data_IF_675235281684
#
_entry.id   IF_675235281684
#
_cell.length_a   1.000
_cell.length_b   1.000
_cell.length_c   1.000
_cell.angle_alpha   90.00
_cell.angle_beta   90.00
_cell.angle_gamma   90.00
#
_symmetry.space_group_name_H-M   'P 1'
#
loop_
_entity.id
_entity.type
_entity.pdbx_description
1 polymer ?
#
# COMPACT_ATOMS: atom_id res chain seq x y z
N UNK A 1 5.57 -11.29 -16.90
CA UNK A 1 5.48 -10.64 -15.78
C UNK A 1 4.57 -11.24 -14.91
N UNK A 2 4.63 -11.61 -13.87
CA UNK A 2 3.24 -12.00 -12.83
C UNK A 2 2.27 -11.05 -12.98
N UNK A 3 0.97 -11.70 -13.50
CA UNK A 3 -0.40 -11.01 -13.22
C UNK A 3 -0.65 -10.78 -12.05
N UNK A 4 -0.63 -9.94 -10.84
CA UNK A 4 -0.61 -9.73 -9.30
C UNK A 4 -2.08 -9.24 -9.27
N UNK A 5 -3.06 -9.56 -8.44
CA UNK A 5 -4.75 -9.30 -8.39
C UNK A 5 -4.49 -7.68 -8.22
N UNK A 6 -3.30 -6.83 -7.79
CA UNK A 6 -2.95 -5.39 -8.18
C UNK A 6 -3.02 -4.72 -8.97
N UNK A 7 -2.50 -5.45 -10.34
CA UNK A 7 -1.17 -4.59 -10.86
C UNK A 7 -2.79 -4.09 -12.22
N UNK A 8 -3.90 -4.37 -11.76
CA UNK A 8 -4.85 -3.53 -12.72
C UNK A 8 -5.37 -2.49 -11.86
N UNK A 9 -5.20 -1.63 -11.01
CA UNK A 9 -5.50 -0.75 -10.42
C UNK A 9 -4.95 0.49 -10.75
N UNK A 10 -5.12 0.96 -11.79
CA UNK A 10 -4.01 2.10 -11.93
C UNK A 10 -4.71 3.27 -11.99
N UNK A 11 -4.56 4.81 -11.33
CA UNK A 11 -5.51 6.03 -11.35
C UNK A 11 -6.48 6.01 -12.42
N UNK A 12 -5.85 5.93 -13.87
CA UNK A 12 -6.43 5.98 -15.16
C UNK A 12 -7.65 5.10 -15.05
N UNK A 13 -7.70 4.00 -14.70
CA UNK A 13 -8.88 2.82 -14.23
C UNK A 13 -9.81 2.63 -13.00
N UNK A 14 -9.37 3.58 -12.47
CA UNK A 14 -9.93 3.71 -11.13
C UNK A 14 -11.16 5.30 -11.36
N UNK A 15 -10.26 6.17 -11.82
CA UNK A 15 -11.15 7.89 -11.94
C UNK A 15 -12.02 7.27 -13.51
N UNK A 16 -11.65 6.53 -14.47
CA UNK A 16 -12.52 6.56 -15.38
C UNK A 16 -12.99 8.04 -16.16
N UNK A 17 -12.21 8.52 -16.72
CA UNK A 17 -12.53 10.06 -16.79
C UNK A 17 -12.94 10.05 -18.52
N UNK A 18 -14.07 10.59 -18.65
CA UNK A 18 -14.52 11.13 -19.58
C UNK A 18 -13.89 11.62 -20.62
N UNK A 19 -13.96 10.94 -22.18
CA UNK A 19 -12.87 11.67 -23.21
C UNK A 19 -12.98 13.09 -23.68
N UNK A 20 -12.56 14.16 -23.96
CA UNK A 20 -12.83 15.65 -24.58
C UNK A 20 -14.26 15.58 -25.40
N UNK A 21 -14.47 16.49 -25.39
CA UNK A 21 -15.08 16.91 -26.64
C UNK A 21 -14.76 16.71 -28.11
N UNK A 22 -13.71 16.54 -28.22
CA UNK A 22 -12.93 16.42 -29.60
C UNK A 22 -12.77 14.47 -29.27
N UNK A 23 -13.19 13.90 -28.47
CA UNK A 23 -13.06 11.74 -28.56
C UNK A 23 -11.41 11.83 -28.48
N UNK A 24 -10.58 12.63 -27.78
CA UNK A 24 -9.26 12.40 -27.42
C UNK A 24 -9.56 12.11 -25.67
N UNK A 25 -8.79 11.38 -25.09
CA UNK A 25 -8.34 10.66 -23.57
C UNK A 25 -8.51 12.14 -22.98
N UNK A 26 -9.02 12.10 -21.92
CA UNK A 26 -8.74 13.22 -20.95
C UNK A 26 -7.62 13.29 -20.49
N UNK A 27 -6.61 12.75 -20.40
CA UNK A 27 -5.22 12.77 -20.12
C UNK A 27 -4.36 11.79 -20.59
N UNK A 28 -3.41 11.96 -21.54
CA UNK A 28 -2.49 11.25 -22.06
C UNK A 28 -1.84 10.34 -20.82
N UNK A 29 -0.68 9.02 -21.26
CA UNK A 29 -0.04 8.18 -20.37
C UNK A 29 1.03 9.34 -19.80
N UNK A 30 1.52 10.21 -20.55
CA UNK A 30 2.55 10.67 -19.90
C UNK A 30 2.49 11.56 -18.56
N UNK A 31 0.59 12.47 -19.43
CA UNK A 31 0.04 13.39 -17.52
C UNK A 31 -0.14 12.44 -16.84
N UNK A 32 -0.86 10.96 -16.51
CA UNK A 32 -0.74 9.90 -15.52
C UNK A 32 0.59 9.50 -15.32
N UNK A 33 1.41 9.73 -15.83
CA UNK A 33 2.73 9.33 -14.85
C UNK A 33 3.49 10.53 -14.14
N UNK A 34 3.44 11.68 -14.70
CA UNK A 34 3.56 13.13 -13.96
C UNK A 34 2.66 13.37 -12.19
N UNK A 35 1.14 12.54 -12.55
CA UNK A 35 0.57 13.03 -11.35
C UNK A 35 0.75 12.11 -10.69
N UNK A 36 1.20 10.25 -11.12
CA UNK A 36 1.07 9.33 -9.83
C UNK A 36 2.60 10.32 -9.47
N UNK A 37 3.85 10.27 -9.68
CA UNK A 37 5.33 10.41 -9.21
C UNK A 37 5.00 12.20 -8.47
N UNK A 38 3.98 12.52 -8.89
CA UNK A 38 3.77 13.73 -8.37
C UNK A 38 2.92 13.68 -6.64
N UNK A 39 2.54 12.72 -6.50
CA UNK A 39 1.44 12.23 -5.70
C UNK A 39 1.64 11.16 -4.76
N UNK A 40 3.56 10.80 -5.19
CA UNK A 40 3.77 9.43 -3.85
C UNK A 40 3.64 9.87 -2.46
N UNK A 41 4.16 11.45 -2.53
CA UNK A 41 4.65 11.45 -1.00
C UNK A 41 3.33 11.69 0.25
N UNK A 42 2.05 11.52 -0.62
CA UNK A 42 0.97 10.84 0.52
C UNK A 42 1.10 9.71 0.80
N UNK A 43 1.58 8.96 0.17
CA UNK A 43 1.45 7.63 0.63
C UNK A 43 2.37 7.22 1.92
N UNK A 44 3.68 7.89 2.49
CA UNK A 44 4.51 7.63 3.12
C UNK A 44 5.18 6.70 3.17
N UNK A 45 5.51 6.06 2.24
CA UNK A 45 6.21 5.10 2.24
C UNK A 45 7.44 5.25 2.03
N UNK A 46 8.19 4.04 2.60
CA UNK A 46 9.52 3.55 2.35
C UNK A 46 9.78 4.02 1.09
N UNK A 47 10.23 4.83 0.42
CA UNK A 47 10.75 4.71 -0.95
C UNK A 47 12.12 4.85 -0.97
N UNK A 48 12.29 3.92 -2.64
CA UNK A 48 13.46 3.75 -3.07
C UNK A 48 14.21 4.85 -3.21
N UNK A 49 15.63 5.52 -3.34
CA UNK A 49 15.92 7.04 -3.99
C UNK A 49 15.63 7.41 -4.95
N UNK A 50 15.44 8.51 -5.50
CA UNK A 50 14.91 9.41 -6.58
C UNK A 50 15.67 8.12 -7.96
N UNK A 51 17.33 7.89 -7.56
CA UNK A 51 18.07 7.37 -8.76
C UNK A 51 17.33 5.96 -9.74
N UNK A 52 16.36 5.04 -8.94
CA UNK A 52 15.85 4.02 -9.26
C UNK A 52 14.35 4.03 -8.95
N UNK A 53 13.81 5.28 -9.64
CA UNK A 53 12.14 5.47 -9.69
C UNK A 53 12.15 5.10 -11.05
N UNK A 54 12.36 3.90 -11.64
CA UNK A 54 12.02 3.43 -13.11
C UNK A 54 10.78 3.37 -13.64
N UNK A 55 9.95 2.93 -14.32
CA UNK A 55 8.85 3.03 -15.23
C UNK A 55 7.89 1.77 -14.45
N UNK A 56 8.67 1.04 -13.37
CA UNK A 56 8.00 -0.20 -12.54
C UNK A 56 7.46 0.96 -11.23
N UNK A 57 7.24 2.20 -10.84
CA UNK A 57 7.04 3.45 -9.83
C UNK A 57 5.41 3.14 -9.31
N UNK A 58 4.29 2.83 -10.71
CA UNK A 58 3.38 2.75 -9.83
C UNK A 58 3.10 0.56 -9.54
N UNK A 59 3.76 0.09 -10.39
CA UNK A 59 3.71 -0.99 -9.82
C UNK A 59 4.65 -1.34 -8.49
N UNK A 60 5.00 -0.52 -8.29
CA UNK A 60 6.13 -0.69 -6.60
C UNK A 60 4.92 0.18 -5.83
N UNK A 61 4.77 1.24 -5.89
CA UNK A 61 3.32 1.63 -5.24
C UNK A 61 2.54 1.10 -4.86
N UNK A 62 2.13 0.17 -5.74
CA UNK A 62 0.56 -0.81 -5.79
C UNK A 62 1.47 -2.12 -4.71
N UNK A 63 2.57 -3.00 -5.58
CA UNK A 63 2.61 -3.57 -4.44
C UNK A 63 3.00 -2.81 -2.99
N UNK A 64 3.77 -1.89 -2.72
CA UNK A 64 3.60 -1.56 -1.15
C UNK A 64 2.39 -1.59 -0.59
N UNK A 65 1.48 -0.85 -1.05
CA UNK A 65 0.03 -0.55 -0.40
C UNK A 65 -0.54 -1.52 -0.56
N UNK A 66 -1.18 -2.09 -1.30
CA UNK A 66 -2.48 -3.19 -2.06
C UNK A 66 -1.36 -4.57 -2.14
N UNK A 67 -0.40 -4.97 -2.02
CA UNK A 67 -0.02 -6.40 -2.50
C UNK A 67 1.06 -6.73 -1.13
N UNK A 68 1.02 -5.98 0.16
CA UNK A 68 1.63 -6.01 1.26
C UNK A 68 3.07 -5.99 1.19
N UNK A 69 3.21 -5.25 0.18
CA UNK A 69 5.01 -4.99 0.07
C UNK A 69 5.37 -4.98 1.27
N UNK A 70 4.83 -3.95 1.90
CA UNK A 70 5.72 -2.98 3.06
C UNK A 70 5.49 -3.99 4.09
N UNK A 71 5.56 -5.01 4.29
CA UNK A 71 5.53 -6.00 5.62
C UNK A 71 6.88 -6.97 5.22
N UNK A 72 7.48 -6.79 3.82
CA UNK A 72 8.73 -7.54 3.43
C UNK A 72 8.35 -8.99 3.02
N UNK A 73 9.84 -9.55 2.80
CA UNK A 73 9.37 -10.99 1.75
C UNK A 73 9.22 -11.82 3.17
N UNK A 74 9.42 -11.97 4.28
CA UNK A 74 9.17 -12.73 5.45
C UNK A 74 7.91 -12.37 6.28
N UNK A 75 6.82 -11.36 5.59
CA UNK A 75 5.82 -11.15 6.08
C UNK A 75 4.95 -12.13 6.85
N UNK A 76 4.92 -13.78 5.76
CA UNK A 76 3.86 -15.05 6.53
C UNK A 76 4.69 -15.89 7.09
N UNK A 77 6.07 -15.32 7.67
CA UNK A 77 6.87 -16.07 8.79
C UNK A 77 6.34 -15.44 9.70
N UNK A 78 6.41 -16.70 11.25
CA UNK A 78 6.52 -16.32 12.03
C UNK A 78 8.16 -16.43 12.95
N UNK A 79 7.90 -15.17 13.80
CA UNK A 79 9.19 -14.99 14.42
C UNK A 79 9.58 -16.16 15.87
N UNK A 80 10.16 -16.33 15.48
CA UNK A 80 11.00 -17.85 16.36
C UNK A 80 10.22 -17.66 17.91
N UNK A 81 9.76 -16.32 18.87
CA UNK A 81 9.26 -16.25 19.44
C UNK A 81 7.65 -16.34 19.47
N UNK A 82 7.24 -16.15 18.71
CA UNK A 82 5.61 -16.79 18.34
C UNK A 82 5.34 -18.15 17.75
N UNK A 83 6.81 -18.64 17.23
CA UNK A 83 6.40 -20.14 17.07
C UNK A 83 6.57 -20.94 17.97
N UNK A 84 7.58 -20.31 19.26
CA UNK A 84 7.67 -21.01 20.56
C UNK A 84 6.46 -20.65 21.16
N UNK A 85 5.66 -19.85 21.61
CA UNK A 85 3.63 -19.63 21.61
C UNK A 85 3.34 -20.78 21.45
N UNK A 86 3.28 -20.62 20.26
CA UNK A 86 1.85 -21.51 19.54
C UNK A 86 2.66 -22.94 19.67
N UNK A 87 4.15 -23.67 19.89
CA UNK A 87 4.46 -24.76 20.11
C UNK A 87 3.72 -25.09 22.33
N UNK A 88 3.82 -24.32 22.87
CA UNK A 88 3.27 -24.34 24.36
C UNK A 88 2.13 -23.96 25.09
N UNK A 89 1.30 -23.17 24.04
CA UNK A 89 0.15 -22.98 23.83
C UNK A 89 -0.81 -24.02 24.22
N UNK A 90 -1.18 -24.87 23.84
CA UNK A 90 -1.61 -26.39 23.66
C UNK A 90 -2.16 -26.26 25.53
N UNK A 91 -0.45 -26.36 25.97
CA UNK A 91 -0.33 -26.66 27.65
C UNK A 91 -0.57 -25.69 28.47
N UNK A 92 -0.69 -24.18 28.09
CA UNK A 92 -1.05 -23.02 29.13
C UNK A 92 -2.56 -23.21 29.33
N UNK A 93 -2.88 -23.20 30.42
CA UNK A 93 -4.14 -22.06 31.22
C UNK A 93 -4.55 -21.14 30.19
N UNK A 94 -5.66 -21.26 30.49
CA UNK A 94 -6.66 -19.62 29.67
C UNK A 94 -6.56 -18.67 30.00
N UNK A 95 -5.79 -18.67 31.27
CA UNK A 95 -5.83 -17.21 31.52
C UNK A 95 -4.10 -17.04 31.62
N UNK A 96 -3.45 -17.72 31.11
CA UNK A 96 -2.04 -17.45 31.33
C UNK A 96 -2.09 -16.60 29.41
N UNK A 97 -2.59 -17.65 28.36
CA UNK A 97 -2.39 -17.38 27.10
C UNK A 97 -3.49 -16.15 27.12
N UNK A 98 -4.66 -15.71 27.54
CA UNK A 98 -4.89 -14.18 27.31
C UNK A 98 -4.12 -12.80 28.12
N UNK A 99 -3.39 -13.27 29.12
CA UNK A 99 -2.47 -12.33 29.45
C UNK A 99 -1.35 -12.26 28.54
N UNK A 100 -0.54 -13.06 27.79
CA UNK A 100 0.24 -13.74 26.62
C UNK A 100 -0.11 -12.60 25.51
N UNK A 101 -1.72 -12.71 25.05
CA UNK A 101 -2.08 -12.18 24.01
C UNK A 101 -2.16 -10.40 24.11
N UNK A 102 -2.39 -9.86 25.33
CA UNK A 102 -3.03 -8.62 25.81
C UNK A 102 -1.63 -7.74 25.81
N UNK A 103 -0.30 -8.57 26.33
CA UNK A 103 0.93 -7.75 26.12
C UNK A 103 1.41 -8.40 24.57
N UNK A 104 1.51 -9.04 24.15
CA UNK A 104 1.70 -8.90 22.50
C UNK A 104 0.73 -8.12 21.39
N UNK A 105 -0.54 -7.87 22.05
CA UNK A 105 -1.27 -7.34 20.81
C UNK A 105 -1.02 -5.21 21.14
N UNK A 106 -0.49 -4.86 22.56
CA UNK A 106 0.04 -3.72 22.46
C UNK A 106 1.05 -3.62 21.83
N UNK A 107 2.30 -4.11 22.07
CA UNK A 107 3.33 -4.19 21.27
C UNK A 107 3.54 -3.91 19.64
N UNK A 108 2.34 -5.20 19.29
CA UNK A 108 1.72 -4.91 17.83
C UNK A 108 1.17 -3.95 17.17
N UNK A 109 0.19 -3.00 18.12
CA UNK A 109 -0.64 -1.71 17.73
C UNK A 109 0.75 -0.70 17.58
N UNK A 110 1.51 -0.58 18.50
CA UNK A 110 2.80 0.36 18.60
C UNK A 110 3.71 0.21 17.39
N UNK A 111 3.80 -0.86 16.64
CA UNK A 111 4.48 -1.02 15.53
C UNK A 111 3.67 -1.29 14.08
N UNK A 112 2.65 -1.31 14.48
CA UNK A 112 2.25 -1.54 13.38
C UNK A 112 2.43 -0.33 11.90
N UNK A 113 3.00 -0.28 11.12
CA UNK A 113 3.16 0.74 10.14
C UNK A 113 2.43 1.04 9.41
N UNK A 114 0.97 0.57 9.65
CA UNK A 114 -0.48 0.84 9.43
C UNK A 114 -1.60 1.51 10.32
N UNK A 115 -2.27 2.78 10.15
CA UNK A 115 -3.34 3.09 10.49
C UNK A 115 -4.22 2.02 10.46
N UNK A 116 -4.31 0.48 10.87
CA UNK A 116 -5.59 -0.24 11.40
C UNK A 116 -6.17 -0.01 12.10
N UNK A 117 -7.83 -0.11 12.03
CA UNK A 117 -8.57 -0.77 11.25
C UNK A 117 -8.54 -0.18 9.97
N UNK A 118 -8.65 1.36 9.72
CA UNK A 118 -9.05 1.97 8.19
C UNK A 118 -7.49 2.41 7.92
N UNK A 119 -7.51 1.79 6.62
CA UNK A 119 -6.08 2.44 5.85
C UNK A 119 -6.37 3.30 4.82
N UNK A 120 -6.20 4.50 4.62
CA UNK A 120 -6.57 4.80 3.64
C UNK A 120 -5.84 6.28 2.89
N UNK A 121 -4.34 5.90 2.97
CA UNK A 121 -2.98 6.28 2.43
C UNK A 121 -3.38 6.40 0.97
N UNK A 122 -3.81 5.09 0.58
CA UNK A 122 -3.91 4.83 -1.32
C UNK A 122 -5.34 5.83 -1.30
N UNK A 123 -6.50 5.74 -0.86
CA UNK A 123 -7.43 6.60 -1.07
C UNK A 123 -7.00 8.20 -1.04
N UNK A 124 -6.33 8.48 -0.71
CA UNK A 124 -5.85 10.05 -0.04
C UNK A 124 -5.06 10.07 -1.75
N UNK A 125 -3.97 8.88 -1.83
CA UNK A 125 -3.45 9.21 -2.98
C UNK A 125 -4.12 8.86 -4.38
N UNK A 126 -5.14 8.26 -4.82
CA UNK A 126 -5.72 8.37 -5.49
C UNK A 126 -5.91 10.01 -5.84
N UNK A 127 -6.84 10.45 -4.74
CA UNK A 127 -7.56 11.80 -4.74
C UNK A 127 -6.28 12.88 -4.83
N UNK A 128 -5.15 12.62 -4.67
CA UNK A 128 -3.53 13.39 -4.83
C UNK A 128 -3.62 13.49 -6.33
N UNK A 129 -3.68 12.19 -7.03
CA UNK A 129 -4.16 11.96 -8.18
C UNK A 129 -4.32 12.93 -9.42
N UNK A 130 -5.79 13.13 -8.95
CA UNK A 130 -7.22 13.19 -9.58
C UNK A 130 -6.43 15.07 -9.94
N UNK A 131 -6.05 15.39 -8.43
CA UNK A 131 -5.25 16.64 -8.39
C UNK A 131 -4.58 17.03 -9.28
N UNK A 132 -3.53 16.51 -9.01
CA UNK A 132 -2.50 16.92 -9.98
C UNK A 132 -2.57 16.76 -11.35
N UNK A 133 -3.18 15.90 -11.72
CA UNK A 133 -3.93 16.06 -13.30
C UNK A 133 -4.71 16.94 -13.39
N UNK A 134 -5.78 17.23 -12.69
CA UNK A 134 -6.31 18.98 -13.20
C UNK A 134 -5.39 19.86 -12.73
N UNK A 135 -4.29 19.89 -12.29
CA UNK A 135 -3.50 20.99 -12.64
C UNK A 135 -2.49 21.31 -13.63
N UNK A 136 -2.45 19.90 -14.43
CA UNK A 136 -1.54 19.92 -15.17
C UNK A 136 -2.27 20.31 -16.44
N UNK A 137 -3.82 19.71 -16.90
CA UNK A 137 -4.37 19.56 -17.73
C UNK A 137 -5.57 20.56 -17.89
N UNK A 138 -5.41 21.70 -16.69
CA UNK A 138 -6.56 22.73 -16.23
C UNK A 138 -5.59 24.28 -16.75
#
# INVERSE_FOLDING_TARGET
>A
MSTNLWSSNTPARFWLLEPGENGEPAASPAQWRVAVARSVHVLDLPLPPPTERGSSDLDAILLQTLGEGQFGPDRWRLSPARRAYYAVKPFLPRAVTRMLRRLSTRQMRTRSQLGWPIEDRYARFLWEVARQLLTTTG
#
